data_IF_327032519399
#
_entry.id   IF_327032519399
#
_cell.length_a   1.000
_cell.length_b   1.000
_cell.length_c   1.000
_cell.angle_alpha   90.00
_cell.angle_beta   90.00
_cell.angle_gamma   90.00
#
_symmetry.space_group_name_H-M   'P 1'
#
loop_
_entity.id
_entity.type
_entity.pdbx_description
1 polymer ?
#
# COMPACT_ATOMS: atom_id res chain seq x y z
N UNK A 1 -11.41 22.31 35.27
CA UNK A 1 -10.74 22.20 34.10
C UNK A 1 -11.54 20.52 33.41
N UNK A 2 -12.16 20.47 32.12
CA UNK A 2 -12.59 19.01 31.74
C UNK A 2 -11.48 18.62 31.60
N UNK A 3 -10.98 17.17 31.24
CA UNK A 3 -9.92 16.54 31.54
C UNK A 3 -9.47 16.03 30.23
N UNK A 4 -8.24 15.94 30.01
CA UNK A 4 -7.42 15.56 28.31
C UNK A 4 -8.06 14.58 28.02
N UNK A 5 -8.92 14.27 27.41
CA UNK A 5 -9.19 12.90 26.64
C UNK A 5 -8.01 12.14 25.81
N UNK A 6 -7.72 11.12 26.16
CA UNK A 6 -6.85 10.05 26.08
C UNK A 6 -6.27 10.06 24.57
N UNK A 7 -5.41 10.24 24.00
CA UNK A 7 -5.47 10.16 21.93
C UNK A 7 -5.49 8.76 21.82
N UNK A 8 -6.89 8.18 21.80
CA UNK A 8 -7.43 7.38 20.94
C UNK A 8 -8.19 7.74 19.79
N UNK A 9 -7.02 7.16 18.88
CA UNK A 9 -7.32 6.74 17.55
C UNK A 9 -8.44 8.41 16.85
N UNK A 10 -7.19 9.49 16.49
CA UNK A 10 -7.91 10.72 15.57
C UNK A 10 -8.34 9.93 14.35
N UNK A 11 -9.52 10.35 14.48
CA UNK A 11 -10.62 10.00 12.96
C UNK A 11 -10.03 10.73 11.82
N UNK A 12 -8.60 10.51 11.77
CA UNK A 12 -7.74 11.02 10.59
C UNK A 12 -7.04 10.31 9.68
N UNK A 13 -6.65 9.93 8.54
CA UNK A 13 -5.74 9.47 7.92
C UNK A 13 -5.48 9.52 6.66
N UNK A 14 -4.76 9.71 5.53
CA UNK A 14 -4.42 9.45 4.23
C UNK A 14 -4.29 8.30 3.83
N UNK A 15 -5.27 8.41 2.75
CA UNK A 15 -5.31 7.06 1.73
C UNK A 15 -4.53 7.83 0.44
N UNK A 16 -3.32 7.09 -0.25
CA UNK A 16 -2.66 7.19 -1.57
C UNK A 16 -3.44 5.81 -2.02
N UNK A 17 -3.41 6.62 -3.26
CA UNK A 17 -4.14 6.09 -4.36
C UNK A 17 -3.34 6.66 -5.47
N UNK A 18 -2.44 4.71 -6.27
CA UNK A 18 -1.42 5.38 -7.15
C UNK A 18 -1.72 4.14 -8.50
N UNK A 19 -1.15 4.70 -9.09
CA UNK A 19 -0.99 3.43 -10.63
C UNK A 19 0.54 3.72 -11.38
N UNK A 20 1.33 2.45 -11.09
CA UNK A 20 2.23 2.29 -11.55
C UNK A 20 2.37 2.04 -12.88
N UNK A 21 3.51 1.80 -13.70
CA UNK A 21 3.08 1.24 -15.43
C UNK A 21 4.93 1.42 -15.98
N UNK A 22 5.01 0.28 -16.55
CA UNK A 22 6.44 -0.17 -16.63
C UNK A 22 6.78 -1.15 -16.05
N UNK A 23 6.46 -1.86 -15.45
CA UNK A 23 6.92 -2.77 -14.61
C UNK A 23 7.24 -3.98 -15.61
N UNK A 24 8.66 -5.20 -15.26
CA UNK A 24 8.25 -6.36 -16.02
C UNK A 24 7.28 -7.05 -15.65
N UNK A 25 6.96 -7.54 -16.77
CA UNK A 25 5.47 -8.68 -15.84
C UNK A 25 5.69 -9.82 -15.29
N UNK A 26 6.97 -10.66 -15.09
CA UNK A 26 7.34 -11.79 -14.30
C UNK A 26 7.42 -11.48 -12.68
N UNK A 27 7.27 -9.97 -12.34
CA UNK A 27 7.34 -9.42 -10.95
C UNK A 27 5.81 -9.24 -10.70
N UNK A 28 5.25 -9.08 -11.89
CA UNK A 28 3.46 -9.02 -11.77
C UNK A 28 2.98 -10.34 -11.45
N UNK A 29 3.38 -11.37 -11.36
CA UNK A 29 3.22 -12.34 -11.62
C UNK A 29 3.67 -13.59 -10.81
N UNK A 30 4.43 -12.69 -9.64
CA UNK A 30 5.09 -13.51 -8.26
C UNK A 30 4.23 -13.22 -7.12
N UNK A 31 3.30 -13.98 -6.73
CA UNK A 31 2.76 -13.48 -5.86
C UNK A 31 3.92 -13.60 -4.15
N UNK A 32 4.52 -14.24 -4.01
CA UNK A 32 5.87 -14.08 -3.09
C UNK A 32 6.18 -13.25 -3.04
N UNK A 33 7.04 -12.86 -4.05
CA UNK A 33 7.71 -11.04 -4.44
C UNK A 33 6.76 -10.36 -4.00
N UNK A 34 5.55 -10.16 -4.48
CA UNK A 34 4.64 -9.16 -4.27
C UNK A 34 4.38 -9.11 -2.35
N UNK A 35 3.70 -9.99 -2.50
CA UNK A 35 3.62 -10.21 -0.77
C UNK A 35 4.59 -9.68 0.19
N UNK A 36 6.09 -10.05 -0.10
CA UNK A 36 7.20 -9.64 0.77
C UNK A 36 7.53 -8.59 -0.02
N UNK A 37 7.45 -7.53 -1.28
CA UNK A 37 7.44 -6.24 -1.64
C UNK A 37 6.52 -5.40 -1.00
N UNK A 38 5.16 -5.21 -0.74
CA UNK A 38 4.00 -4.90 -0.40
C UNK A 38 4.47 -4.48 1.51
N UNK A 39 4.63 -5.99 1.88
CA UNK A 39 5.03 -5.89 3.60
C UNK A 39 6.31 -5.15 3.84
N UNK A 40 7.59 -5.49 2.98
CA UNK A 40 8.63 -4.25 3.48
C UNK A 40 8.68 -2.97 3.22
N UNK A 41 7.81 -2.05 2.04
CA UNK A 41 7.57 -1.41 1.50
C UNK A 41 6.74 0.00 2.63
N UNK A 42 5.25 -1.05 3.31
CA UNK A 42 4.46 -0.75 4.41
C UNK A 42 5.49 -0.28 5.92
N UNK A 43 6.36 -1.41 5.83
CA UNK A 43 6.95 -1.34 7.14
C UNK A 43 7.57 -0.40 7.51
N UNK A 44 8.48 -0.10 6.36
CA UNK A 44 9.54 0.96 6.09
C UNK A 44 8.97 2.25 6.34
N UNK A 45 7.84 2.25 6.25
CA UNK A 45 7.17 3.66 6.14
C UNK A 45 6.55 3.38 7.69
N UNK A 46 6.61 3.08 8.67
CA UNK A 46 6.51 3.06 9.67
C UNK A 46 4.90 2.85 10.00
N UNK A 47 4.30 1.66 9.01
CA UNK A 47 3.19 0.99 9.23
C UNK A 47 3.70 -0.46 10.07
N UNK A 48 2.75 -1.05 11.05
CA UNK A 48 2.80 -2.32 12.00
C UNK A 48 1.47 -3.23 10.56
N UNK A 49 2.57 -4.46 9.77
CA UNK A 49 1.77 -5.45 9.52
C UNK A 49 1.09 -6.42 10.85
N UNK A 50 -0.15 -6.80 10.73
CA UNK A 50 -0.79 -7.97 11.12
C UNK A 50 -0.76 -9.39 10.20
N UNK A 51 -0.51 -8.95 8.73
CA UNK A 51 -1.40 -10.12 8.11
C UNK A 51 -1.20 -9.80 6.75
N UNK A 52 -0.55 -10.29 5.91
CA UNK A 52 -0.74 -10.58 4.07
C UNK A 52 -1.03 -11.76 3.62
N UNK A 53 -2.05 -11.54 2.58
CA UNK A 53 -2.51 -12.32 2.02
C UNK A 53 -2.44 -11.64 0.48
N UNK A 54 -2.80 -13.30 0.12
CA UNK A 54 -2.75 -12.87 -1.57
C UNK A 54 -3.38 -13.91 -2.31
N UNK A 55 -3.94 -13.59 -3.82
CA UNK A 55 -4.65 -14.60 -4.54
C UNK A 55 -4.27 -14.44 -6.03
N UNK A 56 -3.61 -15.41 -6.67
CA UNK A 56 -3.19 -15.62 -7.82
C UNK A 56 -4.22 -15.90 -9.12
N UNK A 57 -4.62 -15.23 -9.99
CA UNK A 57 -5.79 -15.29 -11.23
C UNK A 57 -5.07 -16.02 -12.04
N UNK A 58 -6.01 -16.57 -12.80
CA UNK A 58 -5.72 -17.38 -14.11
C UNK A 58 -5.94 -16.69 -15.59
N UNK A 59 -4.96 -16.09 -16.29
CA UNK A 59 -3.92 -16.67 -16.89
C UNK A 59 -2.85 -16.23 -16.07
N UNK A 60 -2.94 -14.74 -15.74
CA UNK A 60 -1.81 -14.44 -14.79
C UNK A 60 -2.60 -13.28 -13.58
N UNK A 61 -1.97 -12.65 -13.36
CA UNK A 61 -2.17 -11.56 -12.18
C UNK A 61 -2.30 -12.29 -10.79
N UNK A 62 -2.23 -11.11 -9.81
CA UNK A 62 -2.04 -11.41 -8.02
C UNK A 62 -2.79 -9.89 -7.59
N UNK A 63 -3.64 -10.44 -6.48
CA UNK A 63 -4.19 -9.41 -5.18
C UNK A 63 -3.27 -9.65 -4.37
N UNK A 64 -2.52 -8.67 -3.70
CA UNK A 64 -2.22 -8.72 -2.42
C UNK A 64 -3.20 -7.36 -1.46
N UNK A 65 -3.41 -7.92 0.01
CA UNK A 65 -3.64 -7.31 0.36
C UNK A 65 -3.00 -7.44 1.98
N UNK A 66 -2.50 -6.31 2.38
CA UNK A 66 -1.84 -6.14 3.75
C UNK A 66 -2.69 -5.53 4.66
N UNK A 67 -3.17 -6.51 5.46
CA UNK A 67 -3.71 -5.69 7.14
C UNK A 67 -2.75 -5.33 7.29
N UNK A 68 -2.91 -3.82 7.81
CA UNK A 68 -1.90 -2.87 8.85
C UNK A 68 -2.88 -2.79 10.61
N UNK A 69 -2.57 -2.82 11.76
CA UNK A 69 -2.75 -1.87 12.89
C UNK A 69 -3.73 -0.90 12.62
N UNK A 70 -3.44 0.00 11.50
CA UNK A 70 -3.87 1.24 11.66
C UNK A 70 -4.91 1.15 10.16
N UNK A 71 -4.67 0.31 9.28
CA UNK A 71 -5.70 0.16 8.36
C UNK A 71 -5.44 -0.69 7.30
N UNK A 72 -5.15 -0.38 6.48
CA UNK A 72 -4.62 -1.35 5.13
C UNK A 72 -3.55 -0.88 4.36
N UNK A 73 -3.35 -1.76 3.15
CA UNK A 73 -2.65 -1.63 1.93
C UNK A 73 -3.35 -2.94 0.86
N UNK A 74 -2.87 -2.51 -0.08
CA UNK A 74 -3.44 -3.27 -1.66
C UNK A 74 -2.71 -2.67 -2.97
N UNK A 75 -2.83 -4.44 -3.66
CA UNK A 75 -1.99 -4.31 -4.95
C UNK A 75 -2.83 -5.18 -5.40
N UNK A 76 -3.27 -4.88 -7.03
CA UNK A 76 -3.86 -5.00 -8.11
C UNK A 76 -2.85 -5.38 -9.49
N UNK A 77 -2.96 -6.68 -9.48
CA UNK A 77 -1.40 -5.94 -10.81
C UNK A 77 -1.91 -6.43 -12.12
N UNK A 78 -1.47 -6.26 -13.77
CA UNK A 78 -2.21 -6.62 -14.82
C UNK A 78 -0.71 -7.15 -15.73
N UNK A 79 -0.09 -7.97 -15.38
CA UNK A 79 1.07 -8.30 -16.47
C UNK A 79 1.05 -8.30 -17.35
N UNK A 80 0.02 -8.27 -18.38
CA UNK A 80 -0.37 -8.08 -19.34
C UNK A 80 0.50 -6.76 -20.09
N UNK A 81 -0.05 -5.62 -19.15
CA UNK A 81 0.70 -4.01 -19.56
C UNK A 81 1.12 -3.83 -18.70
N UNK A 82 1.83 -4.81 -17.79
CA UNK A 82 3.26 -4.02 -17.53
C UNK A 82 2.83 -2.72 -15.87
N UNK A 83 1.77 -2.91 -15.23
CA UNK A 83 0.76 -2.30 -14.57
C UNK A 83 0.14 -2.71 -13.78
N UNK A 84 0.00 -1.55 -12.46
CA UNK A 84 -0.05 -1.73 -10.90
C UNK A 84 -1.44 -1.00 -10.81
N UNK A 85 -2.32 -1.34 -9.72
CA UNK A 85 -3.03 -0.37 -8.89
C UNK A 85 -2.50 -0.53 -7.63
N UNK A 86 -2.10 0.31 -6.70
CA UNK A 86 -2.00 0.27 -5.28
C UNK A 86 -2.50 1.52 -4.77
N UNK A 87 -3.33 0.92 -3.25
CA UNK A 87 -3.60 1.95 -2.54
C UNK A 87 -3.12 1.86 -1.01
N UNK A 88 -2.25 2.62 -0.58
CA UNK A 88 -2.15 2.51 0.53
C UNK A 88 -2.94 3.25 1.52
N UNK A 89 -3.74 3.08 2.77
CA UNK A 89 -4.44 3.87 3.68
C UNK A 89 -3.77 3.63 5.10
N UNK A 90 -3.51 4.68 5.72
CA UNK A 90 -2.91 5.07 7.36
C UNK A 90 -3.77 5.64 8.51
N UNK A 91 -4.06 5.31 9.13
CA UNK A 91 -4.54 6.32 10.36
C UNK A 91 -3.51 6.65 11.24
N UNK A 92 -3.85 8.22 12.00
CA UNK A 92 -2.34 8.96 12.83
C UNK A 92 -1.21 9.33 11.94
N UNK A 93 -0.61 9.69 12.58
CA UNK A 93 1.04 9.90 12.25
C UNK A 93 2.14 9.28 12.13
N UNK A 94 2.15 8.31 12.81
CA UNK A 94 3.09 7.08 12.55
C UNK A 94 3.27 6.60 11.63
N UNK A 95 2.85 5.93 10.58
CA UNK A 95 2.94 5.70 9.34
C UNK A 95 2.98 6.95 8.11
N UNK A 96 3.75 6.63 6.71
CA UNK A 96 3.52 7.81 5.96
C UNK A 96 3.63 6.78 4.59
N UNK A 97 2.12 6.99 4.36
CA UNK A 97 1.29 5.88 2.85
C UNK A 97 1.89 6.49 1.64
N UNK A 98 2.26 8.21 1.77
CA UNK A 98 3.04 8.33 0.59
C UNK A 98 4.60 7.64 0.39
N UNK A 99 5.35 7.68 1.28
CA UNK A 99 6.68 7.09 1.39
C UNK A 99 6.64 5.42 1.06
N UNK A 100 5.08 4.84 1.57
CA UNK A 100 4.79 3.45 1.33
C UNK A 100 4.96 3.02 0.35
N UNK A 101 3.84 4.10 -0.77
CA UNK A 101 3.50 4.19 -2.23
C UNK A 101 5.12 3.91 -2.96
N UNK A 102 5.93 5.34 -2.50
CA UNK A 102 7.47 5.48 -3.11
C UNK A 102 8.30 4.22 -3.25
N UNK A 103 8.49 3.58 -2.19
CA UNK A 103 8.95 2.29 -1.75
C UNK A 103 8.67 1.51 -2.99
N UNK A 104 7.37 1.27 -2.59
CA UNK A 104 6.72 -0.13 -3.66
C UNK A 104 6.96 0.10 -4.96
N UNK A 105 7.04 1.42 -5.25
CA UNK A 105 7.67 1.41 -6.71
C UNK A 105 8.95 1.96 -7.33
N UNK A 106 9.92 1.83 -6.16
CA UNK A 106 10.89 1.57 -6.35
C UNK A 106 11.45 0.08 -6.50
N UNK A 107 10.68 -0.50 -5.40
CA UNK A 107 11.25 -1.88 -5.30
C UNK A 107 10.38 -3.05 -6.54
N UNK A 108 9.42 -2.21 -7.28
CA UNK A 108 9.20 -2.98 -8.18
C UNK A 108 9.63 -2.48 -9.94
N UNK A 109 10.24 -1.09 -9.49
CA UNK A 109 11.19 -1.09 -10.63
C UNK A 109 10.35 -0.13 -11.75
N UNK A 110 9.05 0.41 -11.04
CA UNK A 110 8.08 1.39 -11.86
C UNK A 110 8.52 2.52 -12.38
N UNK A 111 8.26 2.27 -14.10
CA UNK A 111 9.29 3.41 -15.32
C UNK A 111 7.75 4.47 -14.64
N UNK A 112 6.72 4.73 -14.76
CA UNK A 112 6.10 5.88 -14.48
C UNK A 112 5.48 5.52 -13.34
N UNK A 113 4.90 6.54 -12.36
CA UNK A 113 3.73 6.75 -11.07
C UNK A 113 3.22 7.90 -11.10
N UNK A 114 2.08 7.72 -11.28
CA UNK A 114 0.86 8.31 -10.71
C UNK A 114 0.48 8.20 -9.32
N UNK A 115 0.23 9.33 -8.59
CA UNK A 115 -0.31 9.23 -7.11
C UNK A 115 -0.92 10.19 -6.88
N UNK A 116 -2.07 9.96 -5.70
CA UNK A 116 -2.91 11.22 -5.47
C UNK A 116 -3.14 10.97 -3.81
N UNK A 117 -3.10 11.23 -2.98
CA UNK A 117 -3.23 11.60 -1.25
C UNK A 117 -4.93 12.69 -1.15
N UNK A 118 -5.45 11.30 -0.64
CA UNK A 118 -7.10 10.89 0.02
C UNK A 118 -7.30 11.60 1.56
N UNK A 119 -7.20 12.70 1.95
CA UNK A 119 -7.37 13.18 3.32
C UNK A 119 -8.69 12.28 3.25
N UNK A 120 -8.80 11.31 4.85
CA UNK A 120 -10.29 10.73 5.27
C UNK A 120 -9.82 11.24 6.75
N UNK A 121 -11.62 11.79 7.02
CA UNK A 121 -11.84 12.02 8.61
C UNK A 121 -11.40 13.48 8.95
N UNK A 122 -11.06 13.94 10.03
CA UNK A 122 -11.09 15.15 10.62
C UNK A 122 -9.37 16.15 10.34
N UNK A 123 -9.72 17.07 9.61
CA UNK A 123 -8.18 18.15 9.30
C UNK A 123 -8.18 18.92 10.82
#
# INVERSE_FOLDING_TARGET
MPGEVPLVGRFAGRHVLAEFEGIEPSLLDDPALLKKTLADAVTEAGATVCEVVSHSFAPQGVTVLALLAESHASVHTYPEIGSVFVDVFTCGDRADPERAVALLAKLLGAGIVRMSTVERGEN
#
